data_IF_522066631362
#
_entry.id   IF_522066631362
#
_cell.length_a   1.000
_cell.length_b   1.000
_cell.length_c   1.000
_cell.angle_alpha   90.00
_cell.angle_beta   90.00
_cell.angle_gamma   90.00
#
_symmetry.space_group_name_H-M   'P 1'
#
loop_
_entity.id
_entity.type
_entity.pdbx_description
1 polymer ?
#
# COMPACT_ATOMS: atom_id res chain seq x y z
N UNK A 1 -15.58 13.04 8.19
CA UNK A 1 -15.84 11.41 7.69
C UNK A 1 -14.29 10.73 8.08
N UNK A 2 -14.23 9.69 8.44
CA UNK A 2 -13.01 8.94 8.69
C UNK A 2 -13.40 7.22 8.45
N UNK A 3 -12.60 6.39 7.51
CA UNK A 3 -12.81 5.05 7.37
C UNK A 3 -11.52 4.42 7.16
N UNK A 4 -11.16 3.37 6.46
CA UNK A 4 -10.22 2.19 6.09
C UNK A 4 -10.70 0.79 5.65
N UNK A 5 -9.84 0.70 4.73
CA UNK A 5 -9.83 -0.45 4.27
C UNK A 5 -8.40 -1.44 4.10
N UNK A 6 -8.14 -2.31 3.62
CA UNK A 6 -7.36 -3.48 3.90
C UNK A 6 -7.49 -3.89 1.81
N UNK A 7 -8.29 -3.93 1.48
CA UNK A 7 -7.68 -3.93 -0.55
C UNK A 7 -8.79 -2.93 -1.15
N UNK A 8 -8.28 -1.87 -1.22
CA UNK A 8 -8.88 -0.79 -1.92
C UNK A 8 -8.27 -0.82 -3.60
N UNK A 9 -9.16 -0.35 -4.46
CA UNK A 9 -8.89 -0.46 -5.54
C UNK A 9 -7.85 0.40 -6.35
N UNK A 10 -6.40 -0.09 -6.80
CA UNK A 10 -5.62 0.29 -7.38
C UNK A 10 -4.96 0.12 -8.44
N UNK A 11 -4.57 1.54 -8.77
CA UNK A 11 -3.27 1.08 -10.32
C UNK A 11 -1.99 1.43 -9.59
N UNK A 12 -1.22 0.90 -10.26
CA UNK A 12 -0.18 0.58 -9.97
C UNK A 12 0.98 1.11 -11.21
N UNK A 13 1.15 2.59 -11.30
CA UNK A 13 2.35 2.73 -12.25
C UNK A 13 3.41 2.77 -11.55
N UNK A 14 4.76 2.24 -12.20
CA UNK A 14 6.18 1.97 -12.06
C UNK A 14 6.95 1.92 -13.23
N UNK A 15 7.80 3.00 -12.82
CA UNK A 15 8.66 3.10 -13.85
C UNK A 15 10.46 3.95 -13.68
N UNK A 16 11.05 3.71 -14.43
CA UNK A 16 12.94 3.95 -13.90
C UNK A 16 12.87 5.34 -14.82
N UNK A 17 12.80 6.28 -13.25
CA UNK A 17 13.02 7.67 -13.84
C UNK A 17 12.87 8.44 -12.57
N UNK A 18 13.66 9.55 -12.65
CA UNK A 18 14.26 11.00 -11.33
C UNK A 18 13.29 11.72 -11.25
N UNK A 19 11.81 11.88 -12.11
CA UNK A 19 11.13 12.85 -11.67
C UNK A 19 9.54 11.97 -11.68
N UNK A 20 8.69 12.85 -11.00
CA UNK A 20 7.73 12.63 -10.91
C UNK A 20 6.66 11.47 -12.10
N UNK A 21 5.96 10.62 -12.34
CA UNK A 21 5.81 9.76 -13.09
C UNK A 21 4.07 10.80 -13.57
N UNK A 22 3.48 11.13 -12.82
CA UNK A 22 2.18 11.47 -12.99
C UNK A 22 2.31 13.15 -11.71
N UNK A 23 2.15 14.31 -12.49
CA UNK A 23 2.11 15.53 -11.68
C UNK A 23 0.67 16.04 -11.67
N UNK A 24 0.02 17.34 -10.68
CA UNK A 24 -0.96 18.14 -10.64
C UNK A 24 -0.54 19.46 -11.38
N UNK A 25 -1.23 19.75 -12.85
CA UNK A 25 -0.67 20.76 -13.67
C UNK A 25 -1.55 21.77 -13.39
N UNK A 26 -0.75 23.27 -12.91
CA UNK A 26 -1.44 24.52 -11.62
C UNK A 26 -1.45 25.37 -12.92
N UNK A 27 -2.64 26.01 -12.71
CA UNK A 27 -3.19 27.22 -13.73
C UNK A 27 -2.11 28.47 -14.05
N UNK A 28 -0.89 28.66 -13.15
CA UNK A 28 0.13 29.23 -13.42
C UNK A 28 1.24 28.47 -13.94
N UNK A 29 1.56 27.52 -13.94
CA UNK A 29 2.62 26.63 -14.73
C UNK A 29 2.48 26.44 -15.90
N UNK A 30 3.48 25.90 -16.50
CA UNK A 30 3.65 25.92 -17.68
C UNK A 30 3.74 24.22 -18.62
N UNK A 31 3.04 23.46 -17.18
CA UNK A 31 2.60 22.24 -17.00
C UNK A 31 3.55 21.44 -17.43
N UNK A 32 4.46 21.58 -17.53
CA UNK A 32 6.18 21.21 -17.66
C UNK A 32 6.28 20.29 -16.52
N UNK A 33 7.07 18.90 -16.68
CA UNK A 33 7.24 17.77 -15.73
C UNK A 33 8.39 18.38 -14.84
N UNK A 34 7.31 18.27 -13.39
CA UNK A 34 8.31 18.70 -12.09
C UNK A 34 9.87 18.13 -12.03
N UNK A 35 10.57 18.73 -11.84
CA UNK A 35 11.89 18.08 -11.80
C UNK A 35 11.79 17.42 -10.17
N UNK A 36 12.59 16.33 -9.47
CA UNK A 36 12.63 16.25 -8.48
C UNK A 36 13.11 17.14 -7.28
N UNK A 37 12.33 17.32 -6.26
CA UNK A 37 12.97 18.41 -5.17
C UNK A 37 13.93 17.55 -4.43
N UNK A 38 14.92 17.92 -4.00
CA UNK A 38 16.01 17.18 -3.27
C UNK A 38 15.58 17.34 -1.93
N UNK A 39 14.46 18.20 -1.57
CA UNK A 39 14.64 18.96 -0.01
C UNK A 39 13.22 18.08 0.89
N UNK A 40 12.84 17.38 0.58
CA UNK A 40 11.22 16.65 1.56
C UNK A 40 11.66 15.27 1.06
N UNK A 41 11.98 13.98 1.48
CA UNK A 41 11.67 13.28 1.70
C UNK A 41 10.87 12.52 0.38
N UNK A 42 11.51 11.96 -0.55
CA UNK A 42 10.69 11.49 -2.00
C UNK A 42 9.13 11.01 -1.92
N UNK A 43 8.06 10.93 -0.76
CA UNK A 43 6.98 11.04 -1.12
C UNK A 43 6.02 12.24 -1.77
N UNK A 44 5.65 11.78 -2.65
CA UNK A 44 4.51 13.42 -2.72
C UNK A 44 3.42 12.17 -2.67
N UNK A 45 2.03 13.19 -2.72
CA UNK A 45 1.39 12.56 -2.70
C UNK A 45 0.23 14.45 -3.29
N UNK A 46 -1.08 13.32 -4.18
CA UNK A 46 -1.76 14.34 -4.35
C UNK A 46 -3.28 13.95 -4.45
N UNK A 47 -4.73 14.52 -3.87
CA UNK A 47 -5.78 14.18 -3.59
C UNK A 47 -6.31 14.38 -5.13
N UNK A 48 -7.35 13.75 -5.83
CA UNK A 48 -7.95 13.72 -6.75
C UNK A 48 -9.22 14.00 -6.38
N UNK A 49 -10.44 14.85 -5.89
CA UNK A 49 -11.66 14.31 -5.37
C UNK A 49 -12.89 15.25 -6.34
N UNK A 50 -12.21 15.75 -7.50
CA UNK A 50 -13.21 16.08 -8.48
C UNK A 50 -13.09 15.59 -9.90
N UNK A 51 -13.38 15.73 -10.81
CA UNK A 51 -13.31 15.31 -12.21
C UNK A 51 -12.34 16.65 -13.25
N UNK A 52 -12.47 17.71 -12.23
CA UNK A 52 -11.77 19.40 -12.85
C UNK A 52 -10.02 18.89 -12.63
N UNK A 53 -10.21 18.35 -11.43
CA UNK A 53 -8.92 17.94 -11.02
C UNK A 53 -8.19 17.08 -11.29
N UNK A 54 -8.93 15.79 -11.88
CA UNK A 54 -8.80 14.65 -12.50
C UNK A 54 -7.82 15.35 -13.96
N UNK A 55 -8.99 16.07 -14.75
CA UNK A 55 -8.40 16.58 -15.80
C UNK A 55 -7.43 17.44 -15.55
N UNK A 56 -6.70 18.02 -14.49
CA UNK A 56 -5.67 18.64 -14.27
C UNK A 56 -4.38 17.67 -14.02
N UNK A 57 -4.58 16.39 -13.82
CA UNK A 57 -3.26 15.28 -14.40
C UNK A 57 -2.97 15.06 -15.66
N UNK A 58 -0.98 15.67 -15.29
CA UNK A 58 -0.86 14.98 -16.88
C UNK A 58 -0.19 13.67 -16.15
N UNK A 59 0.35 13.53 -17.27
CA UNK A 59 1.26 11.74 -17.29
C UNK A 59 2.36 12.22 -18.12
N UNK A 60 3.91 11.25 -17.89
CA UNK A 60 4.93 11.30 -18.54
C UNK A 60 4.35 10.31 -19.23
N UNK A 61 5.41 10.25 -20.81
CA UNK A 61 5.38 10.15 -22.02
C UNK A 61 5.61 8.08 -21.46
N UNK A 62 6.05 8.14 -20.67
CA UNK A 62 6.79 6.97 -20.26
C UNK A 62 5.47 5.69 -19.76
N UNK A 63 4.59 6.23 -19.06
CA UNK A 63 2.86 5.56 -18.60
C UNK A 63 2.24 5.87 -19.72
N UNK A 64 1.40 4.50 -18.98
CA UNK A 64 0.07 4.22 -20.10
C UNK A 64 -1.11 5.41 -19.79
N UNK A 65 -0.98 6.28 -20.18
CA UNK A 65 -1.75 7.25 -20.28
C UNK A 65 -3.44 6.98 -20.13
N UNK A 66 -3.59 6.21 -21.06
CA UNK A 66 -4.96 5.33 -21.29
C UNK A 66 -5.70 4.69 -20.00
N UNK A 67 -4.22 3.95 -19.41
CA UNK A 67 -5.10 3.05 -18.04
C UNK A 67 -4.99 4.15 -17.08
N UNK A 68 -4.46 5.18 -16.98
CA UNK A 68 -4.17 6.17 -15.98
C UNK A 68 -5.56 7.13 -15.83
N UNK A 69 -6.03 7.23 -17.22
CA UNK A 69 -7.57 8.35 -17.59
C UNK A 69 -8.80 7.61 -17.18
N UNK A 70 -8.13 5.82 -17.57
CA UNK A 70 -9.67 5.14 -17.50
C UNK A 70 -9.97 4.81 -15.72
N UNK A 71 -8.78 4.97 -15.07
CA UNK A 71 -9.15 4.63 -13.41
C UNK A 71 -10.06 5.94 -12.88
N UNK A 72 -9.58 6.75 -13.71
CA UNK A 72 -10.14 8.26 -13.64
C UNK A 72 -11.42 8.37 -13.53
N UNK A 73 -11.84 8.23 -14.86
CA UNK A 73 -13.46 8.04 -15.47
C UNK A 73 -14.14 6.41 -15.01
N UNK A 74 -13.44 5.63 -14.30
CA UNK A 74 -14.43 4.92 -13.85
C UNK A 74 -14.60 5.23 -12.00
N UNK A 75 -14.01 6.48 -11.49
CA UNK A 75 -14.22 6.86 -10.53
C UNK A 75 -15.66 7.87 -10.12
N UNK A 76 -16.25 7.40 -8.74
CA UNK A 76 -18.15 8.29 -8.81
C UNK A 76 -17.24 9.50 -8.03
N UNK A 77 -16.67 10.43 -8.00
CA UNK A 77 -16.32 11.78 -7.21
C UNK A 77 -17.09 12.32 -6.21
N UNK A 78 -18.64 12.04 -6.89
CA UNK A 78 -19.83 12.58 -5.72
C UNK A 78 -19.88 11.66 -4.35
N UNK A 79 -18.72 10.30 -4.51
CA UNK A 79 -18.83 9.15 -2.89
C UNK A 79 -17.37 8.69 -3.10
N UNK A 80 -16.66 8.88 -3.92
CA UNK A 80 -15.10 8.36 -4.33
C UNK A 80 -13.79 9.75 -3.69
N UNK A 81 -12.97 9.59 -4.00
CA UNK A 81 -12.12 9.89 -4.44
C UNK A 81 -10.73 9.39 -4.39
N UNK A 82 -9.65 10.06 -5.51
CA UNK A 82 -8.41 9.00 -5.73
C UNK A 82 -7.25 9.83 -4.66
N UNK A 83 -6.66 8.81 -4.10
CA UNK A 83 -5.10 9.14 -3.61
C UNK A 83 -4.19 8.91 -4.50
N UNK A 84 -3.45 9.45 -4.92
CA UNK A 84 -1.90 9.36 -5.59
C UNK A 84 -0.99 9.81 -4.97
N UNK A 85 -0.56 8.29 -4.64
CA UNK A 85 1.05 8.36 -3.52
C UNK A 85 1.90 7.63 -4.63
N UNK A 86 3.04 8.69 -4.85
CA UNK A 86 4.51 8.76 -5.21
C UNK A 86 5.12 8.09 -4.73
N UNK A 87 6.42 7.45 -4.59
CA UNK A 87 7.77 6.98 -3.95
C UNK A 87 8.26 6.40 -4.41
N UNK A 88 10.17 6.54 -4.14
CA UNK A 88 11.10 5.72 -4.67
C UNK A 88 11.21 4.49 -3.81
N UNK A 89 11.11 3.39 -4.89
CA UNK A 89 11.69 2.25 -3.95
C UNK A 89 12.83 1.53 -4.88
N UNK A 90 13.21 0.81 -4.31
CA UNK A 90 14.68 0.02 -5.12
C UNK A 90 14.03 -1.06 -5.85
N UNK A 91 14.67 -1.15 -7.18
CA UNK A 91 14.42 -2.26 -8.20
C UNK A 91 13.49 -3.50 -8.01
N UNK A 92 14.48 -4.01 -6.89
CA UNK A 92 14.26 -5.26 -6.26
C UNK A 92 13.79 -5.32 -5.32
N UNK A 93 12.69 -4.24 -4.87
CA UNK A 93 11.32 -4.80 -4.00
C UNK A 93 9.78 -4.15 -4.40
N UNK A 94 8.97 -4.64 -4.33
CA UNK A 94 7.81 -4.60 -4.12
C UNK A 94 7.24 -4.18 -3.02
N UNK A 95 6.43 -2.81 -2.88
CA UNK A 95 5.18 -2.42 -1.89
C UNK A 95 4.27 -3.04 -1.86
N UNK A 96 3.71 -3.75 -1.10
CA UNK A 96 2.25 -3.97 -0.96
C UNK A 96 1.37 -3.47 0.11
N UNK A 97 0.25 -2.77 -0.41
CA UNK A 97 -0.42 -2.02 0.37
C UNK A 97 -1.87 -3.23 1.32
N UNK A 98 -1.49 -2.90 2.27
CA UNK A 98 -1.85 -3.82 3.71
C UNK A 98 -3.18 -2.72 4.18
N UNK A 99 -3.39 -1.46 4.09
CA UNK A 99 -4.25 -0.89 5.30
C UNK A 99 -3.98 0.42 4.68
N UNK A 100 -5.25 0.94 3.77
CA UNK A 100 -5.29 2.45 3.62
C UNK A 100 -6.94 2.79 5.17
N UNK A 101 -6.11 3.88 5.15
CA UNK A 101 -6.98 5.10 6.69
C UNK A 101 -6.84 6.03 6.17
N UNK A 102 -8.53 6.55 6.18
CA UNK A 102 -8.90 8.34 5.90
C UNK A 102 -9.46 9.12 7.17
N UNK A 103 -9.66 10.42 6.83
CA UNK A 103 -10.04 10.96 7.55
C UNK A 103 -10.49 12.33 6.66
N UNK A 104 -11.02 13.51 7.03
CA UNK A 104 -11.16 14.63 6.54
C UNK A 104 -10.25 15.12 6.40
N UNK A 105 -8.72 15.62 7.31
CA UNK A 105 -7.85 15.77 7.81
C UNK A 105 -6.25 15.30 7.17
N UNK A 106 -6.58 13.92 6.71
CA UNK A 106 -5.04 12.98 6.51
C UNK A 106 -5.88 11.68 6.00
N UNK A 107 -4.47 11.36 5.78
CA UNK A 107 -4.46 9.75 5.00
C UNK A 107 -2.94 9.01 5.74
N UNK A 108 -3.26 7.96 5.75
CA UNK A 108 -2.65 7.12 6.12
C UNK A 108 -2.42 5.56 5.47
N UNK A 109 -1.27 5.27 4.94
CA UNK A 109 -0.65 3.79 4.25
C UNK A 109 0.38 3.18 4.76
N UNK A 110 -0.53 1.74 4.92
CA UNK A 110 0.34 0.71 5.69
C UNK A 110 0.92 0.02 4.44
N UNK A 111 2.04 -0.53 4.08
CA UNK A 111 3.01 -1.33 3.10
C UNK A 111 4.01 -2.35 3.98
N UNK A 112 3.54 -3.46 3.12
CA UNK A 112 4.42 -4.39 3.28
C UNK A 112 5.98 -4.20 2.60
N UNK A 113 7.19 -4.68 2.31
CA UNK A 113 8.30 -4.96 1.88
C UNK A 113 7.89 -6.68 0.93
N UNK A 114 7.63 -6.69 -0.51
CA UNK A 114 8.35 -7.98 -0.73
C UNK A 114 9.15 -8.08 -1.77
N UNK A 115 10.35 -8.77 -2.04
CA UNK A 115 11.13 -9.41 -2.62
C UNK A 115 10.55 -9.41 -4.58
N UNK A 116 10.83 -9.22 -5.06
CA UNK A 116 10.85 -9.94 -6.61
C UNK A 116 11.08 -11.39 -6.64
N UNK A 117 10.41 -11.90 -7.34
CA UNK A 117 11.07 -13.15 -7.99
C UNK A 117 11.93 -13.52 -8.37
N UNK A 118 12.92 -14.32 -8.09
CA UNK A 118 14.48 -14.89 -8.20
C UNK A 118 14.85 -14.40 -10.42
N UNK A 119 13.59 -14.99 -10.86
CA UNK A 119 13.50 -14.58 -12.07
C UNK A 119 13.15 -13.51 -12.73
N UNK A 120 12.80 -12.62 -11.67
CA UNK A 120 13.15 -10.83 -12.40
C UNK A 120 14.32 -10.41 -11.80
N UNK A 121 15.04 -10.26 -12.80
CA UNK A 121 16.41 -9.87 -12.58
C UNK A 121 16.36 -8.12 -12.49
N UNK A 122 17.35 -6.97 -11.65
CA UNK A 122 17.15 -6.31 -10.95
C UNK A 122 18.36 -5.92 -10.30
N UNK A 123 19.05 -4.45 -10.88
CA UNK A 123 19.81 -3.85 -10.07
C UNK A 123 20.03 -3.59 -8.33
N UNK A 124 20.86 -4.13 -7.82
CA UNK A 124 20.67 -4.24 -6.47
C UNK A 124 20.44 -2.21 -5.91
N UNK A 125 20.92 -1.29 -6.34
CA UNK A 125 21.48 0.02 -6.19
C UNK A 125 20.70 0.52 -7.20
N UNK A 126 19.92 0.55 -8.15
CA UNK A 126 18.89 0.82 -8.67
C UNK A 126 17.49 1.37 -8.13
N UNK A 127 16.95 2.44 -8.16
CA UNK A 127 16.10 3.21 -7.69
C UNK A 127 14.66 3.17 -8.90
N UNK A 128 13.49 3.11 -8.55
CA UNK A 128 12.51 3.32 -9.49
C UNK A 128 11.64 3.78 -8.65
N UNK A 129 9.99 5.21 -9.56
CA UNK A 129 9.54 5.10 -8.76
C UNK A 129 8.18 4.55 -9.05
N UNK A 130 7.50 4.04 -7.78
CA UNK A 130 6.04 3.93 -8.21
C UNK A 130 5.11 4.85 -7.59
N UNK A 131 4.03 5.09 -8.45
CA UNK A 131 3.11 6.04 -8.49
C UNK A 131 1.62 5.24 -8.71
N UNK A 132 1.03 5.24 -6.82
CA UNK A 132 -0.33 4.53 -6.75
C UNK A 132 -1.32 5.23 -6.66
N UNK A 133 -2.14 5.35 -7.73
CA UNK A 133 -3.68 5.67 -7.47
C UNK A 133 -4.56 5.00 -6.44
N UNK A 134 -5.21 5.12 -5.54
CA UNK A 134 -6.02 4.47 -4.67
C UNK A 134 -7.22 4.80 -4.74
N UNK A 135 -8.07 4.06 -4.71
CA UNK A 135 -9.54 4.91 -4.38
C UNK A 135 -10.04 4.72 -2.94
N UNK A 136 -10.53 6.02 -3.06
CA UNK A 136 -10.98 6.35 -1.16
C UNK A 136 -12.59 5.71 -1.50
N UNK A 137 -12.96 5.05 -0.98
CA UNK A 137 -14.45 4.66 -0.95
C UNK A 137 -15.21 6.22 -0.15
N UNK A 138 -15.52 6.76 -0.05
CA UNK A 138 -15.76 8.30 0.62
C UNK A 138 -15.35 9.78 -0.15
N UNK A 139 -16.25 10.62 -0.33
CA UNK A 139 -15.66 11.90 -0.83
C UNK A 139 -14.66 12.61 0.39
N UNK A 140 -13.86 13.39 -0.07
CA UNK A 140 -12.92 14.20 0.48
C UNK A 140 -12.71 15.24 -0.47
N UNK A 141 -12.35 15.76 0.73
CA UNK A 141 -12.12 17.95 0.19
C UNK A 141 -10.26 17.61 0.02
N UNK A 142 -9.80 17.97 -1.08
CA UNK A 142 -8.44 17.68 -1.32
C UNK A 142 -7.49 18.94 -0.61
N UNK A 143 -8.67 20.36 -0.13
CA UNK A 143 -7.80 21.10 0.54
C UNK A 143 -8.18 21.09 1.85
N UNK A 144 -8.89 20.23 2.18
CA UNK A 144 -8.88 19.60 3.88
C UNK A 144 -8.04 19.07 4.01
N UNK A 145 -7.24 17.78 3.23
CA UNK A 145 -6.51 17.14 3.50
C UNK A 145 -4.97 17.82 3.53
N UNK A 146 -4.25 17.51 4.83
CA UNK A 146 -3.13 18.37 5.36
C UNK A 146 -2.26 17.43 5.47
N UNK A 147 -2.73 16.37 5.89
CA UNK A 147 -1.36 14.85 7.00
C UNK A 147 -1.54 13.92 5.99
N UNK A 148 -0.10 13.61 6.09
CA UNK A 148 0.19 12.23 5.26
C UNK A 148 1.24 11.51 5.95
N UNK A 149 0.90 10.24 5.56
CA UNK A 149 1.39 8.86 6.83
C UNK A 149 1.84 7.83 5.70
N UNK A 150 3.16 7.26 5.95
CA UNK A 150 2.63 6.26 5.13
C UNK A 150 4.16 5.52 5.83
N UNK A 151 3.73 4.24 6.40
CA UNK A 151 4.76 2.50 7.18
C UNK A 151 4.80 1.69 6.13
N UNK A 152 5.88 1.21 6.03
CA UNK A 152 6.44 0.18 6.14
C UNK A 152 7.14 -0.98 6.56
N UNK A 153 6.44 -1.86 6.73
CA UNK A 153 6.50 -3.22 7.42
C UNK A 153 7.69 -4.26 6.62
N UNK A 154 8.29 -5.41 7.35
CA UNK A 154 8.45 -6.11 7.02
C UNK A 154 8.13 -7.28 7.16
N UNK A 155 6.94 -7.65 7.47
CA UNK A 155 6.03 -9.13 7.48
C UNK A 155 5.23 -9.14 6.19
N UNK A 156 4.17 -10.05 6.06
CA UNK A 156 3.33 -10.20 4.86
C UNK A 156 1.55 -9.46 5.47
N UNK A 157 1.09 -8.54 4.63
CA UNK A 157 -0.63 -8.42 4.46
C UNK A 157 -1.26 -9.58 5.35
N UNK A 158 -1.99 -9.39 6.53
CA UNK A 158 -3.24 -10.33 7.53
C UNK A 158 -3.92 -9.55 6.07
N UNK A 159 -4.37 -10.29 5.37
CA UNK A 159 -5.44 -10.28 4.48
C UNK A 159 -6.97 -10.86 5.00
N UNK A 160 -6.67 -12.26 5.72
CA UNK A 160 -7.54 -12.95 6.36
C UNK A 160 -9.12 -12.14 7.26
N UNK A 161 -9.93 -12.17 6.26
CA UNK A 161 -11.21 -11.96 7.39
C UNK A 161 -11.88 -10.63 6.87
N UNK A 162 -12.52 -11.04 5.39
CA UNK A 162 -13.72 -10.68 4.57
C UNK A 162 -14.71 -11.21 4.36
N UNK A 163 -14.37 -13.08 4.33
CA UNK A 163 -15.36 -13.92 3.77
C UNK A 163 -15.47 -15.05 4.79
N UNK A 164 -15.89 -14.68 5.52
CA UNK A 164 -16.87 -16.17 6.62
C UNK A 164 -17.84 -15.45 7.67
N UNK A 165 -18.50 -15.50 7.27
CA UNK A 165 -19.77 -15.11 8.84
C UNK A 165 -20.69 -15.93 8.21
N UNK A 166 -20.84 -17.11 9.02
CA UNK A 166 -21.71 -18.29 8.74
C UNK A 166 -20.75 -19.34 9.41
N UNK A 167 -20.65 -19.66 10.35
CA UNK A 167 -19.83 -20.87 11.13
C UNK A 167 -20.10 -20.44 12.53
N UNK A 168 -20.91 -21.24 13.37
CA UNK A 168 -21.33 -21.53 14.37
C UNK A 168 -20.67 -22.08 15.35
N UNK A 169 -19.54 -21.08 16.28
CA UNK A 169 -18.89 -21.84 17.16
C UNK A 169 -19.36 -22.20 18.17
N UNK A 170 -19.91 -23.67 18.58
CA UNK A 170 -19.94 -24.36 19.74
C UNK A 170 -18.39 -24.14 19.99
N UNK A 171 -18.49 -23.94 21.40
CA UNK A 171 -17.56 -23.89 22.13
C UNK A 171 -17.44 -25.61 22.59
N UNK A 172 -15.97 -25.84 23.13
CA UNK A 172 -16.52 -26.88 24.29
C UNK A 172 -14.89 -26.12 25.28
N UNK A 173 -14.95 -26.15 26.46
CA UNK A 173 -14.59 -26.02 27.58
C UNK A 173 -13.87 -27.74 27.59
N UNK A 174 -13.21 -27.57 29.01
CA UNK A 174 -11.80 -28.42 28.64
C UNK A 174 -12.10 -29.76 29.67
N UNK A 175 -11.34 -30.92 29.22
CA UNK A 175 -11.23 -32.14 29.81
C UNK A 175 -9.89 -33.18 29.97
N UNK A 176 -9.61 -32.95 30.75
CA UNK A 176 -8.84 -33.53 32.19
C UNK A 176 -8.05 -34.97 31.48
N UNK A 177 -7.13 -35.91 31.41
CA UNK A 177 -6.80 -36.90 31.00
C UNK A 177 -5.96 -37.30 31.00
N UNK A 178 -4.49 -37.42 31.66
CA UNK A 178 -3.67 -38.13 31.75
C UNK A 178 -3.90 -39.71 32.47
N UNK A 179 -3.61 -40.75 32.83
CA UNK A 179 -1.94 -41.10 32.35
C UNK A 179 -1.84 -42.31 31.54
N UNK A 180 -0.86 -42.84 30.91
CA UNK A 180 -0.22 -44.19 30.92
C UNK A 180 1.08 -43.77 30.74
N UNK A 181 1.73 -44.91 32.12
CA UNK A 181 3.39 -45.34 31.88
C UNK A 181 3.64 -46.11 30.08
N UNK A 182 4.74 -45.66 29.80
CA UNK A 182 5.85 -47.10 29.65
C UNK A 182 7.22 -46.90 30.46
N UNK A 183 7.37 -47.48 31.31
CA UNK A 183 8.50 -48.20 32.28
C UNK A 183 9.68 -48.79 31.36
N UNK A 184 11.00 -48.17 31.11
CA UNK A 184 12.05 -49.55 31.11
C UNK A 184 12.97 -49.22 32.05
N UNK A 185 13.79 -50.56 32.14
CA UNK A 185 13.95 -50.86 33.49
C UNK A 185 16.28 -50.28 33.40
N UNK A 186 16.96 -50.88 34.39
CA UNK A 186 17.75 -49.68 34.64
C UNK A 186 19.27 -50.57 34.36
N UNK A 187 20.33 -49.71 34.15
CA UNK A 187 21.27 -49.82 34.46
C UNK A 187 22.57 -48.74 34.62
N UNK A 188 23.13 -48.82 35.86
CA UNK A 188 23.79 -47.42 36.32
C UNK A 188 25.21 -48.10 36.74
N UNK A 189 25.89 -46.89 37.60
CA UNK A 189 27.32 -46.63 37.32
C UNK A 189 28.31 -45.34 36.71
N UNK A 190 28.68 -44.72 37.20
CA UNK A 190 29.09 -43.81 38.72
C UNK A 190 30.38 -42.83 38.60
N UNK A 191 30.23 -41.68 39.48
CA UNK A 191 31.34 -40.70 39.86
C UNK A 191 30.67 -39.95 39.62
N UNK A 192 30.83 -38.57 40.34
CA UNK A 192 31.21 -37.77 41.44
C UNK A 192 32.62 -36.97 41.00
N UNK A 193 32.50 -36.01 42.11
CA UNK A 193 33.42 -34.84 41.69
C UNK A 193 34.64 -34.72 41.28
#
# INVERSE_FOLDING_TARGET
MSGSTTDPETHLVRVDTDRPPLWLVRSDDDGDRPTASRRDGWRDSIIVDDADRAGRISVADSVDRDAVESFFAATEFDAEAVYVEMGEVRACFRLDLCHLGWSSTGISTDYTRESRPYTDHCEADAWVIEARLIRIPDPLDADEVTSYSSSIGTGVCDRQHAASEGGDRTEPSPTDGSPTRTETPPTGSGGEQ
#
